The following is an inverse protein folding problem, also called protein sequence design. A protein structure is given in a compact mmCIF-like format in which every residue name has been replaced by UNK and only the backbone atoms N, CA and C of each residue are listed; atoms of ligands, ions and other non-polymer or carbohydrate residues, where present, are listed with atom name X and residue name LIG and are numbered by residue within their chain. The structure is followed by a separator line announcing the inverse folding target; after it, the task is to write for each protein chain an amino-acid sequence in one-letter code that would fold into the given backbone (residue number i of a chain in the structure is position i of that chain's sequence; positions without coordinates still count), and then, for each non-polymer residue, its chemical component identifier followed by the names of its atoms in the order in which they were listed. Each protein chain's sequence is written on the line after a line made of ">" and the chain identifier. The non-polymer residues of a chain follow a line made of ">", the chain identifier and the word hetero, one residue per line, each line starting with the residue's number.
data_IF_468504153221
#
_entry.id   IF_468504153221
#
_cell.length_a   1.000
_cell.length_b   1.000
_cell.length_c   1.000
_cell.angle_alpha   90.00
_cell.angle_beta   90.00
_cell.angle_gamma   90.00
#
_symmetry.space_group_name_H-M   'P 1'
#
loop_
_entity.id
_entity.type
_entity.pdbx_description
1 polymer ?
#
# COMPACT_ATOMS: atom_id res chain seq x y z
N UNK A 1 17.01 15.25 -14.56
CA UNK A 1 18.23 14.94 -13.34
C UNK A 1 17.62 14.01 -12.16
N UNK A 2 18.61 12.87 -11.69
CA UNK A 2 18.01 11.83 -10.95
C UNK A 2 17.88 12.43 -9.79
N UNK A 3 16.75 12.59 -9.16
CA UNK A 3 16.73 13.00 -7.83
C UNK A 3 17.82 12.27 -6.79
N UNK A 4 18.81 12.82 -6.15
CA UNK A 4 20.22 12.06 -5.76
C UNK A 4 19.71 11.91 -4.11
N UNK A 5 18.35 12.34 -3.81
CA UNK A 5 18.14 11.70 -2.46
C UNK A 5 16.07 12.42 -2.36
N UNK A 6 16.07 10.78 -2.75
CA UNK A 6 14.17 10.75 -2.41
C UNK A 6 13.97 11.31 -1.31
N UNK A 7 13.24 12.01 -0.85
CA UNK A 7 12.33 12.02 0.62
C UNK A 7 11.53 10.74 0.74
N UNK A 8 11.55 9.99 1.38
CA UNK A 8 10.73 9.04 1.77
C UNK A 8 9.50 9.12 3.31
N UNK A 9 9.04 10.63 3.52
CA UNK A 9 8.88 11.14 4.49
C UNK A 9 6.64 11.26 3.79
N UNK A 10 6.06 10.38 4.20
CA UNK A 10 4.21 10.90 3.76
C UNK A 10 3.57 11.50 4.87
N UNK A 11 3.13 12.42 4.38
CA UNK A 11 1.55 12.78 5.59
C UNK A 11 0.33 12.18 4.66
N UNK A 12 0.45 11.22 5.31
CA UNK A 12 -1.09 10.53 5.10
C UNK A 12 -1.81 10.68 6.18
N UNK A 13 -3.29 11.08 5.13
CA UNK A 13 -4.58 11.62 5.90
C UNK A 13 -4.88 10.56 6.96
N UNK A 14 -6.59 10.20 7.70
CA UNK A 14 -6.84 9.64 8.34
C UNK A 14 -7.19 8.37 8.04
N UNK A 15 -8.05 8.33 6.64
CA UNK A 15 -8.62 7.78 5.58
C UNK A 15 -7.20 6.73 5.17
N UNK A 16 -6.38 6.91 4.50
CA UNK A 16 -5.28 6.48 3.71
C UNK A 16 -3.76 5.85 5.00
N UNK A 17 -3.95 6.44 6.00
CA UNK A 17 -3.20 5.23 7.41
C UNK A 17 -4.27 4.36 7.47
N UNK A 18 -5.99 4.25 7.61
CA UNK A 18 -6.76 2.98 7.90
C UNK A 18 -6.35 2.48 6.37
N UNK A 19 -6.15 2.53 5.09
CA UNK A 19 -6.63 1.93 4.03
C UNK A 19 -5.59 0.99 4.21
N UNK A 20 -3.91 2.02 4.33
CA UNK A 20 -2.57 1.29 4.07
C UNK A 20 -1.75 -0.40 5.30
N UNK A 21 -2.86 0.49 6.29
CA UNK A 21 -2.64 -0.49 8.09
C UNK A 21 -3.37 -1.82 7.38
N UNK A 22 -5.04 -1.49 6.85
CA UNK A 22 -5.51 -2.78 6.56
C UNK A 22 -4.99 -3.63 5.30
N UNK A 23 -4.18 -2.63 4.05
CA UNK A 23 -3.80 -3.31 3.05
C UNK A 23 -2.40 -4.51 3.55
N UNK A 24 -1.46 -3.59 4.71
CA UNK A 24 -0.48 -3.98 5.17
C UNK A 24 -0.97 -5.71 6.01
N UNK A 25 -2.09 -5.30 6.83
CA UNK A 25 -2.34 -6.52 7.77
C UNK A 25 -3.19 -7.62 6.76
N UNK A 26 -3.43 -7.50 5.56
CA UNK A 26 -3.65 -8.29 4.22
C UNK A 26 -2.58 -9.06 3.73
N UNK A 27 -1.52 -8.05 3.62
CA UNK A 27 -0.17 -8.88 3.33
C UNK A 27 0.51 -9.50 3.73
N UNK A 28 0.45 -8.98 5.18
CA UNK A 28 1.13 -9.91 6.28
C UNK A 28 0.29 -11.42 6.45
N UNK A 29 -0.78 -11.46 6.20
CA UNK A 29 -1.86 -12.52 6.44
C UNK A 29 -1.01 -13.69 5.31
N UNK A 30 -0.82 -13.08 4.37
CA UNK A 30 -0.66 -14.06 2.87
C UNK A 30 1.10 -14.75 3.18
N UNK A 31 1.91 -13.44 3.60
CA UNK A 31 3.30 -14.00 3.80
C UNK A 31 3.92 -14.93 5.01
N UNK A 32 2.81 -14.23 6.32
CA UNK A 32 3.55 -14.59 7.47
C UNK A 32 3.59 -16.53 7.91
N UNK A 33 4.57 -16.57 8.24
CA UNK A 33 5.20 -18.06 8.39
C UNK A 33 5.32 -19.36 7.60
N UNK A 34 5.84 -18.03 6.46
CA UNK A 34 6.52 -18.82 5.66
C UNK A 34 8.38 -18.51 5.22
N UNK A 35 9.01 -18.84 5.67
CA UNK A 35 10.37 -18.62 5.55
C UNK A 35 11.29 -17.93 4.13
N UNK A 36 10.59 -18.11 3.41
CA UNK A 36 10.83 -17.62 1.58
C UNK A 36 10.49 -15.72 1.86
N UNK A 37 9.59 -15.49 2.55
CA UNK A 37 8.76 -14.08 2.44
C UNK A 37 9.42 -13.21 3.88
N UNK A 38 10.35 -13.83 4.69
CA UNK A 38 10.70 -13.44 5.82
C UNK A 38 11.36 -11.91 5.54
N UNK A 39 11.99 -11.30 4.41
CA UNK A 39 12.31 -10.38 4.05
C UNK A 39 11.03 -9.15 3.92
N UNK A 40 10.02 -9.83 3.39
CA UNK A 40 8.62 -8.85 2.96
C UNK A 40 7.70 -8.96 4.55
N UNK A 41 7.89 -9.91 5.22
CA UNK A 41 7.08 -9.70 6.32
C UNK A 41 7.88 -9.37 6.91
N UNK A 42 8.74 -9.45 7.58
CA UNK A 42 9.72 -7.61 8.09
C UNK A 42 9.46 -6.28 8.07
N UNK A 43 9.63 -6.16 6.48
CA UNK A 43 9.00 -4.74 5.92
C UNK A 43 7.99 -4.61 6.34
N UNK A 44 7.23 -4.96 6.14
CA UNK A 44 5.57 -5.07 6.48
C UNK A 44 5.14 -4.61 7.67
N UNK A 45 5.63 -5.44 8.71
CA UNK A 45 5.54 -5.09 10.17
C UNK A 45 6.23 -3.99 10.50
N UNK A 46 7.11 -3.39 9.67
CA UNK A 46 8.00 -2.52 10.22
C UNK A 46 7.10 -1.21 9.45
N UNK A 47 6.51 -1.31 8.29
CA UNK A 47 5.75 -0.48 7.87
C UNK A 47 4.34 -0.23 8.79
N UNK A 48 3.61 -1.53 9.27
CA UNK A 48 2.14 -1.25 9.90
C UNK A 48 2.78 -0.60 11.48
N UNK A 49 3.74 -0.61 11.72
CA UNK A 49 4.34 0.02 13.22
C UNK A 49 4.48 1.35 13.12
N UNK A 50 5.21 1.77 11.94
CA UNK A 50 5.13 3.25 11.47
C UNK A 50 3.74 3.59 11.59
N UNK A 51 2.97 3.08 10.40
CA UNK A 51 1.26 3.61 10.92
C UNK A 51 1.01 3.32 11.69
N UNK A 52 0.67 2.91 12.74
CA UNK A 52 0.09 3.18 14.11
C UNK A 52 1.07 4.11 15.10
N UNK A 53 2.02 4.62 14.68
CA UNK A 53 2.91 5.84 15.47
C UNK A 53 1.82 6.85 15.49
N UNK A 54 1.99 7.81 16.37
CA UNK A 54 1.25 9.08 16.26
C UNK A 54 1.86 9.99 15.55
N UNK A 55 3.05 9.74 14.62
CA UNK A 55 3.64 10.60 14.06
C UNK A 55 2.66 11.42 13.10
N UNK A 56 2.70 12.52 13.03
CA UNK A 56 2.16 13.16 11.36
C UNK A 56 2.61 12.95 10.22
N UNK A 57 3.84 12.62 10.68
CA UNK A 57 4.60 12.25 8.85
C UNK A 57 5.28 10.93 8.93
N UNK A 58 4.92 10.10 8.21
CA UNK A 58 5.58 8.42 7.87
C UNK A 58 6.88 8.80 7.43
N UNK A 59 8.01 7.93 8.55
CA UNK A 59 9.30 8.01 7.47
C UNK A 59 8.97 6.69 6.95
N UNK A 60 9.60 6.45 5.78
CA UNK A 60 9.49 4.60 4.91
C UNK A 60 11.41 4.74 4.86
N UNK A 61 11.99 3.44 4.60
CA UNK A 61 12.83 3.42 4.01
C UNK A 61 12.55 3.32 2.23
N UNK A 62 13.75 3.31 1.65
CA UNK A 62 13.60 3.24 0.12
C UNK A 62 12.66 1.62 0.26
N UNK A 63 13.55 0.59 0.90
CA UNK A 63 13.14 -1.04 0.74
C UNK A 63 11.69 -0.78 0.70
N UNK A 64 11.33 -0.42 1.93
CA UNK A 64 9.91 -0.34 2.65
C UNK A 64 8.65 0.31 1.41
N UNK A 65 8.90 1.88 1.09
CA UNK A 65 8.46 2.85 0.08
C UNK A 65 9.00 1.75 -1.43
N UNK A 66 9.57 0.64 -1.62
CA UNK A 66 9.47 -0.28 -2.84
C UNK A 66 8.29 -1.05 -2.92
N UNK A 67 8.85 -1.89 -1.69
CA UNK A 67 7.58 -3.21 -1.39
C UNK A 67 6.18 -2.41 -1.43
N UNK A 68 6.20 -1.64 -0.73
CA UNK A 68 4.59 -1.10 -0.60
C UNK A 68 4.16 -0.81 -1.62
N UNK A 69 4.87 0.13 -2.61
CA UNK A 69 4.35 0.58 -3.96
C UNK A 69 4.01 -0.48 -4.83
N UNK A 70 5.20 -1.43 -4.84
CA UNK A 70 4.97 -3.03 -5.96
C UNK A 70 3.44 -3.29 -5.24
N UNK A 71 3.70 -3.70 -4.25
CA UNK A 71 2.04 -4.79 -4.18
C UNK A 71 0.86 -3.89 -3.84
N UNK A 72 0.94 -2.28 -3.77
CA UNK A 72 -0.01 -1.98 -3.77
C UNK A 72 -0.05 -1.38 -5.64
N UNK A 73 0.78 -1.88 -6.38
CA UNK A 73 -0.12 -1.31 -7.59
C UNK A 73 -0.42 -2.70 -8.04
N UNK A 74 0.38 -3.93 -7.98
CA UNK A 74 -0.33 -5.27 -8.08
C UNK A 74 -1.70 -5.73 -8.04
N UNK A 75 -2.31 -5.01 -6.32
CA UNK A 75 -3.72 -4.96 -5.69
C UNK A 75 -4.71 -4.05 -6.98
N UNK A 76 -3.89 -2.82 -7.07
CA UNK A 76 -5.07 -2.41 -8.15
C UNK A 76 -5.07 -2.84 -9.31
N UNK A 77 -4.33 -3.33 -9.86
CA UNK A 77 -4.58 -3.91 -10.97
C UNK A 77 -5.50 -5.65 -10.93
N UNK A 78 -5.16 -5.94 -9.65
CA UNK A 78 -6.22 -7.23 -9.50
C UNK A 78 -7.60 -6.70 -9.25
N UNK A 79 -7.62 -5.60 -8.55
CA UNK A 79 -8.70 -4.93 -8.56
C UNK A 79 -9.93 -4.81 -9.49
N UNK A 80 -8.73 -4.00 -10.73
CA UNK A 80 -8.99 -3.60 -12.15
C UNK A 80 -9.82 -4.64 -12.47
N UNK A 81 -8.82 -5.77 -12.76
CA UNK A 81 -8.87 -7.06 -13.13
C UNK A 81 -10.61 -7.77 -12.97
N UNK A 82 -10.59 -7.68 -11.29
CA UNK A 82 -12.08 -8.30 -10.71
C UNK A 82 -13.28 -7.26 -11.05
N UNK A 83 -12.78 -6.19 -10.98
CA UNK A 83 -14.12 -4.99 -11.69
C UNK A 83 -14.38 -5.05 -13.11
N UNK A 84 -13.46 -5.10 -13.52
CA UNK A 84 -13.97 -5.24 -15.16
C UNK A 84 -14.99 -6.95 -15.08
N UNK A 85 -14.32 -7.84 -14.65
CA UNK A 85 -15.17 -9.22 -14.92
C UNK A 85 -16.37 -9.20 -13.38
N UNK A 86 -17.00 -8.40 -12.88
CA UNK A 86 -18.19 -8.78 -12.00
C UNK A 86 -19.33 -8.02 -13.11
N UNK A 87 -20.38 -8.60 -12.47
CA UNK A 87 -22.12 -7.51 -12.72
C UNK A 87 -21.52 -6.22 -11.61
N UNK A 88 -22.95 -5.64 -11.76
CA UNK A 88 -23.04 -4.49 -11.68
C UNK A 88 -22.72 -3.57 -10.29
N UNK A 89 -23.05 -4.55 -9.26
CA UNK A 89 -23.36 -4.04 -7.86
C UNK A 89 -21.62 -4.16 -7.07
N UNK A 90 -20.96 -5.38 -7.62
CA UNK A 90 -19.64 -5.70 -7.50
C UNK A 90 -18.65 -4.79 -8.43
N UNK A 91 -18.79 -4.56 -9.52
CA UNK A 91 -18.42 -2.65 -9.78
C UNK A 91 -18.50 -1.67 -9.41
N UNK A 92 -19.48 -1.42 -8.78
CA UNK A 92 -19.58 -0.41 -7.88
C UNK A 92 -18.57 -0.21 -6.97
N UNK A 93 -18.80 -1.31 -6.29
CA UNK A 93 -17.42 -1.60 -4.70
C UNK A 93 -16.55 -1.47 -5.09
N UNK A 94 -15.86 -2.19 -6.07
CA UNK A 94 -14.78 -2.45 -6.64
C UNK A 94 -14.52 -1.16 -7.02
N UNK A 95 -15.07 -0.46 -7.58
CA UNK A 95 -15.04 0.70 -8.12
C UNK A 95 -14.37 1.78 -7.27
N UNK A 96 -15.04 1.91 -6.41
CA UNK A 96 -15.15 2.69 -4.98
C UNK A 96 -13.32 2.40 -4.37
N UNK A 97 -13.11 1.11 -4.18
CA UNK A 97 -11.73 0.73 -3.58
C UNK A 97 -10.71 0.86 -4.49
N UNK A 98 -10.97 0.81 -5.80
CA UNK A 98 -10.16 1.09 -6.66
C UNK A 98 -9.39 2.26 -6.81
N UNK A 99 -10.52 3.29 -6.79
CA UNK A 99 -10.36 5.01 -6.96
C UNK A 99 -9.64 5.33 -5.29
N UNK A 100 -9.80 4.48 -4.37
CA UNK A 100 -9.09 4.77 -2.83
C UNK A 100 -7.81 4.55 -3.54
N UNK A 101 -6.96 3.34 -3.91
CA UNK A 101 -5.96 2.95 -3.85
C UNK A 101 -5.38 3.76 -4.87
N UNK A 102 -5.63 3.89 -6.18
CA UNK A 102 -4.92 5.00 -7.34
C UNK A 102 -4.76 6.21 -6.63
N UNK A 103 -5.79 6.93 -6.01
CA UNK A 103 -5.82 8.10 -5.60
C UNK A 103 -4.32 8.41 -4.77
N UNK A 104 -4.11 7.32 -3.87
CA UNK A 104 -3.12 6.99 -2.43
C UNK A 104 -1.82 6.78 -3.84
N UNK A 105 -2.05 5.68 -4.71
CA UNK A 105 -0.89 5.74 -5.02
C UNK A 105 -0.04 6.98 -6.27
N UNK A 106 -1.46 7.46 -6.70
CA UNK A 106 -1.16 8.57 -7.67
C UNK A 106 -0.82 10.16 -6.68
N UNK A 107 -1.17 10.27 -5.72
CA UNK A 107 -0.85 11.32 -4.40
C UNK A 107 0.40 11.25 -3.99
N UNK A 108 0.94 10.09 -3.47
CA UNK A 108 2.01 9.91 -2.54
C UNK A 108 3.01 9.11 -3.34
N UNK A 109 3.18 8.06 -4.60
CA UNK A 109 3.81 6.81 -5.27
C UNK A 109 4.10 6.94 -6.60
N UNK A 110 3.52 8.36 -6.98
CA UNK A 110 3.47 8.84 -8.35
C UNK A 110 5.17 9.31 -8.22
N UNK A 111 6.04 9.08 -9.14
CA UNK A 111 7.60 8.90 -9.77
C UNK A 111 7.60 10.72 -10.52
#
# INVERSE_FOLDING_TARGET
>A
MKKLFSNYNFDFDKNERKLLKTFCGQVLKQVSGDSKFFAEEKAFNSIVNKLNSADETIKLTKDEKIRLTHQLKQNVDFIKKQMNKGWFFKKWLYKSLYNQYNNLLEKHFRD
#
